data_IF_840326434937
#
_entry.id   IF_840326434937
#
_cell.length_a   1.000
_cell.length_b   1.000
_cell.length_c   1.000
_cell.angle_alpha   90.00
_cell.angle_beta   90.00
_cell.angle_gamma   90.00
#
_symmetry.space_group_name_H-M   'P 1'
#
loop_
_entity.id
_entity.type
_entity.pdbx_description
1 polymer ?
#
# COMPACT_ATOMS: atom_id res chain seq x y z
N UNK A 1 -23.55 13.24 4.88
CA UNK A 1 -22.61 14.15 3.71
C UNK A 1 -20.96 13.21 3.34
N UNK A 2 -20.69 12.63 2.84
CA UNK A 2 -19.66 12.10 1.90
C UNK A 2 -18.77 13.22 1.92
N UNK A 3 -18.26 13.95 2.76
CA UNK A 3 -16.90 15.10 2.01
C UNK A 3 -15.52 14.02 1.29
N UNK A 4 -15.82 14.52 0.33
CA UNK A 4 -14.58 14.04 -0.65
C UNK A 4 -12.95 14.37 -0.23
N UNK A 5 -12.56 15.61 0.63
CA UNK A 5 -12.17 15.87 1.47
C UNK A 5 -11.18 15.42 2.39
N UNK A 6 -11.37 14.75 3.09
CA UNK A 6 -11.71 13.46 4.14
C UNK A 6 -11.37 12.56 3.78
N UNK A 7 -11.61 12.09 2.20
CA UNK A 7 -11.16 10.45 1.84
C UNK A 7 -9.77 10.61 1.17
N UNK A 8 -9.45 12.07 0.52
CA UNK A 8 -8.46 12.89 -0.09
C UNK A 8 -7.07 12.51 0.73
N UNK A 9 -7.25 13.39 1.82
CA UNK A 9 -6.28 13.61 3.12
C UNK A 9 -5.99 11.86 3.54
N UNK A 10 -7.35 11.08 3.67
CA UNK A 10 -6.98 9.94 4.57
C UNK A 10 -5.78 8.87 3.23
N UNK A 11 -6.30 9.24 2.19
CA UNK A 11 -5.16 8.57 1.06
C UNK A 11 -4.05 9.02 0.89
N UNK A 12 -3.75 9.78 1.12
CA UNK A 12 -2.39 10.61 1.71
C UNK A 12 -1.62 9.79 2.66
N UNK A 13 -2.44 9.81 4.01
CA UNK A 13 -1.69 9.00 4.88
C UNK A 13 -1.53 8.33 5.18
N UNK A 14 -2.73 7.31 4.17
CA UNK A 14 -2.42 5.84 3.78
C UNK A 14 -1.32 5.42 3.11
N UNK A 15 -0.98 6.23 1.70
CA UNK A 15 0.12 5.96 1.18
C UNK A 15 1.59 6.40 1.63
N UNK A 16 1.55 7.23 2.98
CA UNK A 16 2.67 7.24 3.79
C UNK A 16 3.01 6.19 4.32
N UNK A 17 1.93 5.89 5.21
CA UNK A 17 2.67 4.68 5.97
C UNK A 17 2.70 3.16 5.16
N UNK A 18 1.82 3.12 3.88
CA UNK A 18 2.27 1.58 3.11
C UNK A 18 4.04 2.43 3.03
N UNK A 19 4.08 3.51 2.20
CA UNK A 19 5.41 3.73 2.01
C UNK A 19 6.38 3.39 2.95
N UNK A 20 6.50 3.81 4.01
CA UNK A 20 7.07 4.13 5.48
C UNK A 20 7.44 2.50 5.93
N UNK A 21 6.47 1.34 5.34
CA UNK A 21 6.37 0.23 6.05
C UNK A 21 6.82 -0.92 4.64
N UNK A 22 6.86 -0.59 3.30
CA UNK A 22 7.66 -1.09 2.38
C UNK A 22 9.08 -0.44 2.62
N UNK A 23 9.61 0.31 2.94
CA UNK A 23 11.21 1.02 3.00
C UNK A 23 12.01 0.37 4.11
N UNK A 24 10.80 -0.23 5.25
CA UNK A 24 11.36 -1.08 6.60
C UNK A 24 11.93 -2.44 6.19
N UNK A 25 11.07 -2.65 4.95
CA UNK A 25 11.39 -3.67 4.48
C UNK A 25 12.02 -3.75 3.60
N UNK A 26 13.25 -2.97 3.08
CA UNK A 26 14.00 -2.10 1.89
C UNK A 26 13.35 -2.36 0.30
N UNK A 27 12.21 -2.15 0.62
CA UNK A 27 11.34 -2.44 -0.74
C UNK A 27 11.23 -1.10 -1.07
N UNK A 28 11.54 -0.63 -2.16
CA UNK A 28 11.68 0.82 -2.90
C UNK A 28 10.63 0.55 -4.41
N UNK A 29 10.02 -0.46 -4.72
CA UNK A 29 9.11 -0.74 -6.10
C UNK A 29 9.11 -1.97 -6.00
N UNK A 30 7.15 -1.89 -6.18
CA UNK A 30 6.40 -2.72 -6.11
C UNK A 30 5.71 -2.60 -7.51
N UNK A 31 4.81 -3.83 -7.94
CA UNK A 31 3.92 -4.37 -8.70
C UNK A 31 2.69 -3.96 -8.22
N UNK A 32 1.62 -2.79 -8.69
CA UNK A 32 0.46 -2.75 -8.18
C UNK A 32 -0.33 -2.13 -9.29
N UNK A 33 -1.50 -2.57 -9.33
CA UNK A 33 -2.64 -2.51 -9.93
C UNK A 33 -3.34 -1.13 -10.35
N UNK A 34 -3.39 -0.52 -9.01
CA UNK A 34 -4.59 0.72 -8.53
C UNK A 34 -3.40 1.66 -9.43
N UNK A 35 -3.47 2.59 -9.97
CA UNK A 35 -2.94 3.91 -10.37
C UNK A 35 -2.96 4.78 -10.16
N UNK A 36 -3.86 5.12 -9.33
CA UNK A 36 -3.95 6.21 -7.69
C UNK A 36 -2.99 6.11 -7.06
N UNK A 37 -2.86 4.23 -6.37
CA UNK A 37 -2.17 4.16 -5.48
C UNK A 37 -0.63 4.51 -5.44
N UNK A 38 -0.24 3.84 -6.53
CA UNK A 38 0.86 3.71 -7.60
C UNK A 38 2.13 5.15 -7.21
N UNK A 39 0.62 6.32 -7.96
CA UNK A 39 1.11 7.60 -7.91
C UNK A 39 1.52 8.33 -6.62
N UNK A 40 0.43 7.81 -5.60
CA UNK A 40 1.00 8.18 -4.32
C UNK A 40 2.02 8.13 -3.98
N UNK A 41 2.16 6.81 -4.00
CA UNK A 41 3.66 6.22 -3.78
C UNK A 41 4.64 6.59 -4.47
N UNK A 42 4.36 7.23 -5.47
CA UNK A 42 5.68 7.72 -6.08
C UNK A 42 6.38 8.86 -5.37
N UNK A 43 5.16 9.79 -4.85
CA UNK A 43 5.41 10.91 -3.92
C UNK A 43 6.51 10.78 -2.92
N UNK A 44 6.75 8.95 -2.08
CA UNK A 44 7.52 8.74 -1.18
C UNK A 44 8.06 7.80 -2.04
N UNK A 45 8.67 7.76 -2.71
CA UNK A 45 10.07 6.80 -3.86
C UNK A 45 9.65 5.95 -3.61
N UNK A 46 8.12 5.68 -3.46
CA UNK A 46 8.10 4.13 -4.12
C UNK A 46 7.77 3.84 -5.28
N UNK A 47 8.70 2.91 -6.14
CA UNK A 47 8.60 3.05 -7.98
C UNK A 47 7.73 2.23 -8.42
N UNK A 48 6.94 1.89 -9.48
CA UNK A 48 6.48 0.93 -9.88
C UNK A 48 7.55 -0.12 -10.64
N UNK A 49 7.40 -2.07 -10.18
CA UNK A 49 7.82 -2.67 -10.57
C UNK A 49 8.64 -3.41 -9.60
N UNK A 50 9.52 -4.18 -9.57
CA UNK A 50 10.09 -5.10 -8.97
C UNK A 50 9.33 -6.66 -8.91
N UNK A 51 10.63 -7.17 -7.93
CA UNK A 51 10.24 -8.76 -7.36
C UNK A 51 8.28 -8.60 -6.47
N UNK A 52 7.96 -7.75 -6.13
CA UNK A 52 6.75 -7.01 -4.97
C UNK A 52 6.01 -6.97 -6.20
N UNK A 53 4.59 -7.96 -5.59
CA UNK A 53 3.75 -7.35 -5.97
C UNK A 53 2.50 -6.88 -4.70
N UNK A 54 2.04 -6.14 -4.64
CA UNK A 54 0.97 -5.61 -4.03
C UNK A 54 -0.34 -5.23 -4.45
N UNK A 55 -0.96 -5.73 -3.29
CA UNK A 55 -2.50 -5.59 -3.53
C UNK A 55 -3.75 -5.47 -2.50
N UNK A 56 -4.78 -4.98 -3.20
CA UNK A 56 -5.66 -4.75 -1.38
C UNK A 56 -6.30 -5.83 -1.40
N UNK A 57 -6.44 -7.07 -1.60
CA UNK A 57 -7.61 -8.37 -1.54
C UNK A 57 -6.50 -9.03 -2.05
N UNK A 58 -6.74 -10.37 -0.76
CA UNK A 58 -5.78 -11.65 -1.08
C UNK A 58 -6.18 -12.44 -2.79
N UNK A 59 -4.83 -12.66 -3.01
CA UNK A 59 -5.26 -13.87 -4.39
C UNK A 59 -4.68 -14.80 -4.32
N UNK A 60 -4.40 -15.41 -3.23
CA UNK A 60 -4.22 -16.41 -2.85
C UNK A 60 -4.10 -16.29 -1.04
N UNK A 61 -4.18 -18.05 -0.74
CA UNK A 61 -4.60 -18.19 0.88
C UNK A 61 -3.45 -18.05 1.55
N UNK A 62 -2.00 -18.59 1.07
CA UNK A 62 -0.88 -18.40 1.72
C UNK A 62 0.34 -17.65 0.98
N UNK A 63 1.63 -17.54 1.55
CA UNK A 63 3.18 -17.08 0.58
C UNK A 63 3.06 -15.16 0.51
N UNK A 64 2.10 -14.69 1.82
CA UNK A 64 2.06 -13.22 1.35
C UNK A 64 2.61 -12.48 2.40
N UNK A 65 3.04 -11.24 2.84
CA UNK A 65 2.78 -10.39 4.00
C UNK A 65 1.95 -9.66 3.79
N UNK A 66 1.33 -9.64 5.70
CA UNK A 66 0.25 -8.45 5.69
C UNK A 66 1.04 -6.86 6.22
N UNK A 67 0.19 -6.32 5.57
CA UNK A 67 0.42 -4.82 5.59
C UNK A 67 -0.84 -4.15 6.18
N UNK A 68 -1.18 -3.90 7.63
CA UNK A 68 -2.44 -3.26 7.89
C UNK A 68 -2.04 -1.76 8.37
N UNK A 69 -2.63 -1.38 7.69
CA UNK A 69 -3.19 0.54 8.26
C UNK A 69 -3.92 0.68 9.22
N UNK A 70 -3.23 1.67 10.17
CA UNK A 70 -4.42 1.28 11.65
C UNK A 70 -4.23 2.64 12.31
N UNK A 71 -5.45 3.10 12.17
CA UNK A 71 -6.07 4.70 12.89
C UNK A 71 -6.53 4.37 13.73
N UNK A 72 -6.17 5.04 15.38
CA UNK A 72 -6.93 4.80 16.29
C UNK A 72 -7.74 3.69 16.77
N UNK A 73 -6.67 2.23 17.11
CA UNK A 73 -6.91 1.38 16.89
C UNK A 73 -7.64 0.32 16.33
N UNK A 74 -8.04 0.84 15.14
CA UNK A 74 -8.70 -0.02 13.85
C UNK A 74 -8.21 -0.05 12.90
N UNK A 75 -7.96 -1.02 12.01
CA UNK A 75 -7.34 -1.30 10.62
C UNK A 75 -8.02 -0.90 9.61
N UNK A 76 -7.90 0.29 8.57
CA UNK A 76 -8.48 1.11 8.17
C UNK A 76 -8.14 0.76 6.22
N UNK A 77 -6.65 0.01 6.50
CA UNK A 77 -6.70 -0.78 5.57
C UNK A 77 -5.61 -1.84 5.40
N UNK A 78 -5.96 -2.63 4.77
CA UNK A 78 -4.99 -3.81 4.62
C UNK A 78 -4.45 -3.56 3.35
N UNK A 79 -3.37 -4.36 3.20
CA UNK A 79 -2.24 -4.58 1.81
C UNK A 79 -1.62 -5.91 2.20
N UNK A 80 -1.79 -6.71 1.24
CA UNK A 80 -0.87 -8.24 0.60
C UNK A 80 0.19 -8.08 0.10
N UNK A 81 1.29 -8.01 0.12
CA UNK A 81 2.47 -8.29 -0.46
C UNK A 81 3.03 -9.37 -0.55
N UNK A 82 3.19 -9.57 -2.25
CA UNK A 82 3.62 -11.12 -2.52
C UNK A 82 5.16 -10.79 -3.44
N UNK A 83 6.02 -12.13 -2.83
CA UNK A 83 7.12 -11.99 -3.78
C UNK A 83 7.01 -13.00 -5.07
N UNK A 84 7.51 -12.17 -6.16
CA UNK A 84 7.32 -13.07 -7.75
C UNK A 84 8.71 -12.90 -7.20
N UNK A 85 8.90 -14.67 -7.65
CA UNK A 85 10.07 -15.45 -7.98
C UNK A 85 10.24 -15.18 -9.76
#
# INVERSE_FOLDING_TARGET
MNEPSKHFAINYNIAKELAHELKARDIHKVIIKDDKMALRLKFYNIERGSAYKLMNQKEIEEGFEQINIVYYGKTVRTFYLYRIN
#
